data_IF_788615261003
#
_entry.id   IF_788615261003
#
_cell.length_a   1.000
_cell.length_b   1.000
_cell.length_c   1.000
_cell.angle_alpha   90.00
_cell.angle_beta   90.00
_cell.angle_gamma   90.00
#
_symmetry.space_group_name_H-M   'P 1'
#
loop_
_entity.id
_entity.type
_entity.pdbx_description
1 polymer ?
#
# COMPACT_ATOMS: atom_id res chain seq x y z
N UNK A 1 -7.69 -9.21 25.87
CA UNK A 1 -5.64 -9.66 24.85
C UNK A 1 -5.33 -8.46 25.22
N UNK A 2 -4.12 -7.76 25.23
CA UNK A 2 -3.12 -6.68 25.05
C UNK A 2 -3.19 -6.29 23.26
N UNK A 3 -2.85 -7.51 22.83
CA UNK A 3 -2.89 -7.44 20.91
C UNK A 3 -4.11 -8.01 20.39
N UNK A 4 -4.22 -7.21 19.34
CA UNK A 4 -4.93 -7.69 18.28
C UNK A 4 -4.52 -7.94 16.95
N UNK A 5 -5.07 -9.05 16.20
CA UNK A 5 -4.79 -8.87 14.59
C UNK A 5 -4.66 -7.76 13.51
N UNK A 6 -4.04 -7.77 13.16
CA UNK A 6 -4.57 -6.47 11.86
C UNK A 6 -5.04 -7.46 10.95
N UNK A 7 -5.43 -8.27 10.75
CA UNK A 7 -5.65 -8.90 9.64
C UNK A 7 -5.59 -9.68 9.30
N UNK A 8 -5.60 -10.34 8.18
CA UNK A 8 -4.52 -10.89 6.70
C UNK A 8 -4.04 -10.10 5.85
N UNK A 9 -4.35 -8.87 5.66
CA UNK A 9 -3.49 -7.76 5.07
C UNK A 9 -4.50 -7.82 3.11
N UNK A 10 -5.36 -8.42 3.19
CA UNK A 10 -6.11 -8.72 1.93
C UNK A 10 -7.37 -7.17 1.61
N UNK A 11 -7.37 -6.63 0.63
CA UNK A 11 -7.59 -5.55 0.29
C UNK A 11 -8.46 -5.15 -0.92
N UNK A 12 -8.95 -4.30 -0.98
CA UNK A 12 -9.83 -3.83 -2.29
C UNK A 12 -9.23 -2.33 -2.50
N UNK A 13 -9.00 -2.18 -3.94
CA UNK A 13 -8.29 -0.60 -3.98
C UNK A 13 -9.51 0.57 -3.67
N UNK A 14 -10.73 0.60 -3.94
CA UNK A 14 -11.39 1.25 -2.91
C UNK A 14 -11.20 1.89 -1.28
N UNK A 15 -10.94 0.93 -0.81
CA UNK A 15 -9.89 0.66 0.48
C UNK A 15 -8.70 1.71 0.63
N UNK A 16 -8.38 1.81 -0.35
CA UNK A 16 -6.77 2.65 -0.17
C UNK A 16 -7.50 4.05 -0.38
N UNK A 17 -6.74 5.14 0.24
CA UNK A 17 -7.04 7.14 0.39
C UNK A 17 -7.13 7.44 -0.94
N UNK A 18 -6.26 7.04 -2.09
CA UNK A 18 -6.28 7.59 -3.37
C UNK A 18 -5.69 6.47 -4.16
N UNK A 19 -6.50 5.75 -5.03
CA UNK A 19 -6.15 5.28 -6.04
C UNK A 19 -5.73 5.43 -7.67
N UNK A 20 -4.93 6.12 -8.19
CA UNK A 20 -4.92 6.56 -9.42
C UNK A 20 -5.49 5.49 -10.42
N UNK A 21 -5.46 6.14 -11.70
CA UNK A 21 -6.22 4.99 -12.73
C UNK A 21 -5.14 4.50 -13.21
N UNK A 22 -5.11 2.93 -13.82
CA UNK A 22 -4.60 2.03 -14.47
C UNK A 22 -3.46 1.57 -13.80
N UNK A 23 -3.40 1.14 -12.38
CA UNK A 23 -2.46 0.79 -11.20
C UNK A 23 -2.96 -0.68 -11.36
N UNK A 24 -1.86 -1.68 -10.93
CA UNK A 24 -1.69 -3.19 -11.01
C UNK A 24 -1.44 -2.86 -9.56
N UNK A 25 -2.12 -4.17 -9.19
CA UNK A 25 -1.69 -5.29 -8.31
C UNK A 25 -1.55 -6.61 -8.35
N UNK A 26 0.01 -7.19 -8.44
CA UNK A 26 0.07 -8.27 -8.64
C UNK A 26 -0.70 -9.48 -7.26
N UNK A 27 -0.49 -11.01 -7.90
CA UNK A 27 -0.99 -11.48 -6.74
C UNK A 27 -0.10 -11.99 -5.38
N UNK A 28 -1.11 -12.10 -4.41
CA UNK A 28 -0.04 -11.67 -2.99
C UNK A 28 0.05 -10.16 -2.57
N UNK A 29 0.04 -9.54 -3.31
CA UNK A 29 -0.04 -7.99 -2.71
C UNK A 29 -0.75 -7.57 -1.45
N UNK A 30 0.00 -7.45 -0.33
CA UNK A 30 -1.12 -7.35 0.91
C UNK A 30 -0.58 -5.64 1.47
N UNK A 31 -1.78 -5.02 1.95
CA UNK A 31 -2.24 -4.23 2.48
C UNK A 31 -2.56 -3.70 4.15
N UNK A 32 -2.21 -2.72 4.95
CA UNK A 32 -2.47 -2.82 6.27
C UNK A 32 -2.46 -1.05 6.26
N UNK A 33 -3.75 -0.52 6.99
CA UNK A 33 -3.98 0.71 7.01
C UNK A 33 -3.75 1.60 5.62
N UNK A 34 -4.92 0.57 4.26
CA UNK A 34 -5.18 1.16 3.28
C UNK A 34 -5.62 2.55 3.05
N UNK A 35 -6.44 3.16 4.25
CA UNK A 35 -6.96 4.87 4.11
C UNK A 35 -6.16 5.90 4.69
N UNK A 36 -4.70 5.01 4.53
CA UNK A 36 -3.27 5.77 4.63
C UNK A 36 -2.04 5.76 3.78
N UNK A 37 -2.94 5.31 2.54
CA UNK A 37 -1.63 5.27 0.96
C UNK A 37 -2.60 5.62 0.25
N UNK A 38 -1.49 6.38 -0.60
CA UNK A 38 -1.92 7.32 -1.99
C UNK A 38 -1.15 6.96 -3.46
N UNK A 39 -1.69 6.64 -4.03
CA UNK A 39 -1.04 6.05 -5.15
C UNK A 39 -1.38 6.86 -6.52
N UNK A 40 -0.73 7.57 -6.93
CA UNK A 40 -0.80 8.21 -8.50
C UNK A 40 -1.12 7.26 -9.60
N UNK A 41 -1.27 7.87 -10.58
CA UNK A 41 -2.02 7.44 -11.93
C UNK A 41 -0.38 6.02 -12.40
N UNK A 42 -0.89 4.97 -13.13
CA UNK A 42 -0.31 3.90 -13.31
C UNK A 42 1.12 3.09 -12.23
N UNK A 43 0.43 3.20 -11.15
CA UNK A 43 1.53 2.21 -10.57
C UNK A 43 1.19 0.94 -10.32
N UNK A 44 2.52 0.87 -10.50
CA UNK A 44 2.78 -1.32 -10.57
C UNK A 44 3.24 -1.75 -9.23
N UNK A 45 2.41 -2.21 -8.46
CA UNK A 45 3.02 -3.06 -7.49
C UNK A 45 3.30 -4.75 -7.63
N UNK A 46 4.68 -4.91 -7.90
CA UNK A 46 4.91 -6.66 -7.98
C UNK A 46 4.32 -7.59 -6.84
N UNK A 47 4.66 -8.66 -7.16
CA UNK A 47 4.15 -9.85 -6.49
C UNK A 47 4.27 -9.72 -4.84
N UNK A 48 3.81 -10.35 -4.31
CA UNK A 48 3.86 -10.79 -2.36
C UNK A 48 4.12 -9.16 -1.77
N UNK A 49 4.41 -7.54 -2.87
CA UNK A 49 5.06 -6.35 -1.70
C UNK A 49 4.14 -6.43 -0.53
N UNK A 50 4.14 -5.77 0.31
CA UNK A 50 3.48 -5.80 1.69
C UNK A 50 3.34 -3.62 1.65
N UNK A 51 2.47 -3.13 1.39
CA UNK A 51 2.45 -1.69 1.33
C UNK A 51 1.99 -1.86 3.00
N UNK A 52 2.27 -1.17 4.16
CA UNK A 52 1.83 -1.17 5.55
C UNK A 52 1.64 0.68 5.84
N UNK A 53 0.80 0.98 5.51
CA UNK A 53 0.00 2.37 5.74
C UNK A 53 0.20 2.38 7.87
N UNK A 54 0.07 3.81 7.87
CA UNK A 54 0.47 3.90 9.40
C UNK A 54 -0.42 5.08 9.44
N UNK A 55 -0.86 4.66 11.09
CA UNK A 55 -2.40 5.59 11.37
C UNK A 55 -2.22 6.91 11.80
N UNK A 56 -0.60 7.46 12.12
CA UNK A 56 -0.08 8.88 12.12
C UNK A 56 0.41 9.35 10.79
N UNK A 57 0.53 8.65 9.96
CA UNK A 57 1.10 9.46 8.37
C UNK A 57 1.17 8.88 7.01
N UNK A 58 1.11 9.24 6.16
CA UNK A 58 0.67 8.64 4.69
C UNK A 58 1.64 7.90 4.19
N UNK A 59 1.60 6.88 3.06
CA UNK A 59 2.43 6.47 2.12
C UNK A 59 1.75 7.06 0.87
N UNK A 60 2.80 8.18 0.35
CA UNK A 60 2.31 8.21 -1.16
C UNK A 60 3.24 8.38 -2.01
N UNK A 61 2.56 7.26 -3.23
CA UNK A 61 3.54 6.97 -4.38
C UNK A 61 3.02 7.61 -5.50
N UNK A 62 4.09 8.42 -6.22
CA UNK A 62 4.30 8.86 -7.53
C UNK A 62 3.08 8.42 -8.85
N UNK A 63 3.12 8.94 -9.99
CA UNK A 63 2.80 8.13 -10.50
C UNK A 63 4.26 7.64 -11.68
N UNK A 64 3.62 6.76 -11.89
CA UNK A 64 4.36 6.03 -13.26
C UNK A 64 4.85 5.02 -12.48
N UNK A 65 5.08 5.07 -11.05
CA UNK A 65 6.26 4.19 -10.04
C UNK A 65 6.21 2.57 -9.94
N UNK A 66 6.89 1.89 -10.26
CA UNK A 66 7.71 0.19 -10.28
C UNK A 66 7.63 0.17 -8.51
N UNK A 67 6.83 -0.59 -7.95
CA UNK A 67 7.02 -1.01 -6.62
C UNK A 67 7.81 -3.01 -6.65
N UNK A 68 8.81 -3.11 -6.89
CA UNK A 68 9.44 -4.60 -6.99
C UNK A 68 8.57 -5.66 -6.28
N UNK A 69 8.87 -7.19 -6.50
CA UNK A 69 8.05 -7.63 -5.51
C UNK A 69 8.78 -7.65 -4.75
N UNK A 70 8.19 -8.22 -3.64
CA UNK A 70 8.71 -8.74 -1.78
C UNK A 70 8.91 -7.70 -1.76
N UNK A 71 8.70 -6.37 -2.07
CA UNK A 71 8.97 -5.21 -0.91
C UNK A 71 8.22 -4.96 0.36
N UNK A 72 8.61 -4.53 1.19
CA UNK A 72 8.22 -4.14 2.07
C UNK A 72 8.41 -2.49 2.46
N UNK A 73 7.20 -2.17 2.17
CA UNK A 73 7.11 -0.42 2.23
C UNK A 73 5.87 -0.34 4.19
N UNK A 74 6.99 0.64 4.54
CA UNK A 74 5.73 0.73 6.24
C UNK A 74 6.33 2.32 6.34
N UNK A 75 5.30 3.15 6.52
CA UNK A 75 4.79 4.51 6.30
C UNK A 75 5.25 5.14 7.29
N UNK A 76 5.72 4.30 8.82
CA UNK A 76 5.99 4.81 10.00
C UNK A 76 6.04 6.68 10.70
N UNK A 77 7.24 6.76 9.45
CA UNK A 77 7.31 8.00 9.54
C UNK A 77 6.96 8.67 8.29
N UNK A 78 6.01 8.42 7.37
CA UNK A 78 5.67 8.63 6.16
C UNK A 78 6.64 7.81 4.74
N UNK A 79 6.17 8.07 3.98
CA UNK A 79 6.91 7.94 2.51
C UNK A 79 6.46 8.63 1.76
N UNK A 80 7.17 9.44 0.64
CA UNK A 80 6.80 10.18 -0.89
C UNK A 80 8.15 9.73 -1.55
N UNK A 81 7.49 9.18 -2.72
CA UNK A 81 8.12 8.58 -3.66
C UNK A 81 7.96 9.01 -5.14
#
# INVERSE_FOLDING_TARGET
MRNDSHGDGSFRADQLARCGPDCVFEAGVLTFTPENIELGRNVYVGHNAILKGYHHNTMRIGDETWIGQQAFLHSAGGIDI
#
